data_IF_514370916781
#
_entry.id   IF_514370916781
#
_cell.length_a   1.000
_cell.length_b   1.000
_cell.length_c   1.000
_cell.angle_alpha   90.00
_cell.angle_beta   90.00
_cell.angle_gamma   90.00
#
_symmetry.space_group_name_H-M   'P 1'
#
loop_
_entity.id
_entity.type
_entity.pdbx_description
1 polymer ?
#
# COMPACT_ATOMS: atom_id res chain seq x y z
N UNK A 1 -0.18 -20.92 -19.05
CA UNK A 1 1.46 -21.36 -19.77
C UNK A 1 1.75 -20.39 -20.45
N UNK A 2 0.56 -19.20 -20.86
CA UNK A 2 1.89 -18.65 -21.71
C UNK A 2 2.60 -17.40 -21.68
N UNK A 3 2.09 -16.99 -20.25
CA UNK A 3 2.82 -16.01 -19.52
C UNK A 3 4.67 -16.16 -19.57
N UNK A 4 5.47 -16.93 -19.33
CA UNK A 4 6.20 -17.53 -19.35
C UNK A 4 7.32 -17.51 -20.89
N UNK A 5 6.97 -17.38 -21.42
CA UNK A 5 7.41 -17.67 -22.95
C UNK A 5 7.92 -16.73 -23.60
N UNK A 6 7.61 -15.42 -23.19
CA UNK A 6 7.88 -13.97 -23.75
C UNK A 6 8.54 -13.45 -22.31
N UNK A 7 10.22 -13.98 -22.16
CA UNK A 7 11.18 -13.72 -21.56
C UNK A 7 11.05 -11.80 -21.45
N UNK A 8 11.06 -11.72 -19.55
CA UNK A 8 11.42 -10.33 -19.50
C UNK A 8 12.54 -9.73 -20.18
N UNK A 9 12.17 -9.17 -21.24
CA UNK A 9 13.25 -8.42 -21.86
C UNK A 9 13.74 -7.00 -20.68
N UNK A 10 14.61 -7.31 -19.87
CA UNK A 10 15.11 -6.30 -19.21
C UNK A 10 16.09 -5.34 -19.98
N UNK A 11 15.57 -4.51 -20.44
CA UNK A 11 16.82 -3.78 -21.45
C UNK A 11 18.09 -3.40 -20.76
N UNK A 12 18.74 -4.10 -22.07
CA UNK A 12 20.18 -3.82 -21.66
C UNK A 12 21.19 -2.80 -21.01
N UNK A 13 20.16 -2.33 -20.33
CA UNK A 13 21.25 -1.11 -19.16
C UNK A 13 20.96 -1.52 -18.06
N UNK A 14 22.19 -2.63 -17.48
CA UNK A 14 21.70 -2.94 -16.15
C UNK A 14 22.29 -1.69 -15.47
N UNK A 15 23.15 -0.52 -15.89
CA UNK A 15 23.39 0.48 -14.75
C UNK A 15 22.08 1.65 -14.78
N UNK A 16 20.95 1.78 -15.90
CA UNK A 16 19.95 2.12 -15.24
C UNK A 16 19.07 1.49 -14.14
N UNK A 17 18.65 0.36 -14.41
CA UNK A 17 18.45 -0.68 -13.38
C UNK A 17 19.07 -0.62 -12.33
N UNK A 18 20.55 -0.56 -11.97
CA UNK A 18 21.20 -0.39 -10.73
C UNK A 18 21.37 0.50 -10.22
N UNK A 19 21.03 1.79 -10.82
CA UNK A 19 20.95 3.34 -10.21
C UNK A 19 19.55 3.42 -9.86
N UNK A 20 18.22 2.47 -10.71
CA UNK A 20 16.89 2.74 -9.85
C UNK A 20 16.92 1.82 -8.02
N UNK A 21 17.50 0.56 -8.25
CA UNK A 21 18.09 -0.24 -7.16
C UNK A 21 18.68 0.41 -5.63
N UNK A 22 19.12 1.42 -6.39
CA UNK A 22 19.92 2.31 -4.71
C UNK A 22 19.22 2.96 -4.51
N UNK A 23 19.16 2.97 -2.97
CA UNK A 23 18.41 3.66 -1.61
C UNK A 23 18.61 5.21 -2.10
N UNK A 24 17.21 6.09 -2.30
CA UNK A 24 17.52 7.63 -2.16
C UNK A 24 17.81 7.90 -0.89
N UNK A 25 18.48 9.07 -1.24
CA UNK A 25 18.92 10.30 -0.07
C UNK A 25 17.93 11.42 0.01
N UNK A 26 17.48 11.50 1.37
CA UNK A 26 16.32 12.54 1.32
C UNK A 26 15.44 11.74 1.68
N UNK A 27 14.26 13.00 1.95
CA UNK A 27 12.93 12.49 1.78
C UNK A 27 11.98 11.75 0.83
N UNK A 28 11.27 10.18 1.12
CA UNK A 28 10.61 9.65 -0.11
C UNK A 28 9.29 9.78 0.35
N UNK A 29 8.60 9.76 -0.82
CA UNK A 29 7.04 9.97 -1.06
C UNK A 29 6.59 8.40 -0.40
N UNK A 30 5.99 7.95 0.05
CA UNK A 30 5.53 6.43 0.11
C UNK A 30 4.07 6.73 0.77
N UNK A 31 2.95 5.61 0.32
CA UNK A 31 1.30 5.08 0.78
C UNK A 31 1.80 3.74 1.38
N UNK A 32 1.43 3.42 2.57
CA UNK A 32 1.25 2.16 3.24
C UNK A 32 -0.32 1.56 2.84
N UNK A 33 -0.40 0.70 2.13
CA UNK A 33 -1.78 -0.73 1.53
C UNK A 33 -1.44 -1.93 2.84
N UNK A 34 -2.61 -1.99 3.51
CA UNK A 34 -2.07 -3.38 4.73
C UNK A 34 -2.75 -3.17 5.18
N UNK A 35 -3.42 -5.11 5.60
CA UNK A 35 -4.46 -5.58 6.27
C UNK A 35 -4.38 -5.55 7.94
N UNK A 36 -3.82 -4.44 8.26
CA UNK A 36 -3.42 -4.04 9.70
C UNK A 36 -4.11 -4.85 11.06
N UNK A 37 -5.12 -5.35 10.89
CA UNK A 37 -6.09 -5.95 12.04
C UNK A 37 -5.80 -7.51 11.53
N UNK A 38 -5.56 -8.07 10.59
CA UNK A 38 -4.89 -9.63 10.31
C UNK A 38 -4.07 -9.98 11.14
N UNK A 39 -2.77 -9.19 11.23
CA UNK A 39 -1.29 -9.91 11.83
C UNK A 39 -0.58 -8.57 13.07
N UNK A 40 -0.12 -8.65 13.80
CA UNK A 40 0.68 -7.81 14.63
C UNK A 40 1.73 -6.78 13.74
N UNK A 41 2.20 -7.38 12.85
CA UNK A 41 3.59 -6.63 12.48
C UNK A 41 3.15 -5.72 11.50
N UNK A 42 2.08 -5.79 10.77
CA UNK A 42 1.46 -4.83 10.21
C UNK A 42 1.22 -2.90 10.90
N UNK A 43 0.83 -3.44 12.19
CA UNK A 43 0.23 -2.80 13.47
C UNK A 43 2.00 -2.07 13.52
N UNK A 44 3.00 -2.66 13.95
CA UNK A 44 4.27 -1.99 14.13
C UNK A 44 4.88 -1.27 12.82
N UNK A 45 4.66 -2.27 11.30
CA UNK A 45 5.08 -1.82 10.50
C UNK A 45 4.33 -0.37 9.93
N UNK A 46 3.45 0.28 10.32
CA UNK A 46 2.24 1.26 10.44
C UNK A 46 3.04 2.66 11.13
N UNK A 47 3.30 1.70 13.15
CA UNK A 47 3.65 2.89 13.74
C UNK A 47 5.52 3.34 13.25
N UNK A 48 6.18 2.61 12.94
CA UNK A 48 7.53 2.96 12.19
C UNK A 48 7.67 3.55 11.34
N UNK A 49 6.43 3.48 10.34
CA UNK A 49 6.53 4.62 9.34
C UNK A 49 6.15 5.46 8.90
N UNK A 50 5.30 5.71 10.03
CA UNK A 50 4.73 7.09 10.85
C UNK A 50 5.71 7.80 11.63
N UNK A 51 6.88 7.35 12.80
CA UNK A 51 7.18 7.57 12.73
C UNK A 51 9.18 7.96 13.04
N UNK A 52 9.14 7.49 11.24
CA UNK A 52 10.15 7.77 10.15
C UNK A 52 9.88 8.62 9.70
N UNK A 53 9.27 9.64 9.96
CA UNK A 53 8.85 11.22 9.23
C UNK A 53 10.48 11.86 8.30
N UNK A 54 11.27 11.90 9.19
CA UNK A 54 12.57 12.53 8.35
C UNK A 54 12.74 11.49 7.36
N UNK A 55 12.54 10.57 6.98
CA UNK A 55 13.01 9.62 6.12
C UNK A 55 11.40 9.51 4.43
N UNK A 56 10.85 8.89 5.60
CA UNK A 56 9.03 8.91 4.66
C UNK A 56 8.26 9.72 4.65
N UNK A 57 8.14 10.71 3.75
CA UNK A 57 6.71 11.29 3.75
C UNK A 57 5.83 10.16 3.26
N UNK A 58 4.56 9.85 4.31
CA UNK A 58 3.59 8.85 4.00
C UNK A 58 2.61 10.20 3.67
N UNK A 59 1.97 9.61 2.41
CA UNK A 59 0.96 10.34 1.90
C UNK A 59 -0.16 9.80 1.90
N UNK A 60 -0.94 8.58 2.29
CA UNK A 60 -1.48 7.84 2.69
C UNK A 60 -1.39 6.36 3.12
N UNK A 61 -3.04 5.96 3.77
CA UNK A 61 -2.53 4.45 4.46
C UNK A 61 -4.00 4.04 3.93
N UNK A 62 -3.87 2.99 3.39
CA UNK A 62 -4.99 2.09 2.57
C UNK A 62 -5.28 0.84 3.13
N UNK A 63 -6.58 0.80 3.78
CA UNK A 63 -6.92 -0.54 4.30
C UNK A 63 -7.41 -2.02 3.33
N UNK A 64 -6.17 -2.58 2.78
CA UNK A 64 -6.36 -3.62 2.34
C UNK A 64 -7.58 -4.74 3.02
N UNK A 65 -7.86 -5.67 2.15
CA UNK A 65 -8.80 -6.63 2.26
C UNK A 65 -8.14 -7.74 3.21
N UNK A 66 -8.53 -8.75 4.24
CA UNK A 66 -8.39 -10.00 4.79
C UNK A 66 -9.35 -11.05 4.42
N UNK A 67 -9.15 -12.50 4.77
CA UNK A 67 -10.20 -13.21 5.40
C UNK A 67 -9.72 -14.59 5.24
N UNK A 68 -10.85 -15.62 5.83
CA UNK A 68 -10.03 -16.71 5.76
C UNK A 68 -9.92 -16.92 7.45
N UNK A 69 -9.88 -16.18 8.27
CA UNK A 69 -9.62 -16.30 9.66
C UNK A 69 -10.71 -16.10 10.46
N UNK A 70 -10.67 -16.19 11.82
CA UNK A 70 -11.45 -16.33 13.41
C UNK A 70 -11.76 -14.70 12.99
N UNK A 71 -11.24 -13.90 12.49
CA UNK A 71 -11.62 -12.31 12.59
C UNK A 71 -12.06 -11.96 11.58
N UNK A 72 -12.16 -12.28 10.36
CA UNK A 72 -13.00 -11.95 9.42
C UNK A 72 -13.14 -13.22 8.44
N UNK A 73 -14.73 -13.13 8.25
CA UNK A 73 -15.53 -14.76 7.45
C UNK A 73 -15.21 -13.92 6.04
N UNK A 74 -15.19 -12.95 5.52
CA UNK A 74 -15.47 -12.39 4.10
C UNK A 74 -14.04 -11.17 4.16
N UNK A 75 -13.58 -10.68 2.85
CA UNK A 75 -12.89 -9.57 2.24
C UNK A 75 -13.15 -8.37 2.70
N UNK A 76 -14.68 -8.24 2.73
CA UNK A 76 -15.36 -6.83 2.71
C UNK A 76 -14.37 -6.34 4.82
N UNK A 77 -15.37 -7.52 5.45
CA UNK A 77 -15.13 -7.56 6.83
C UNK A 77 -14.07 -7.05 7.96
N UNK A 78 -12.90 -7.53 6.68
CA UNK A 78 -11.18 -7.38 6.87
C UNK A 78 -10.84 -6.42 6.69
N UNK A 79 -11.76 -5.68 5.56
CA UNK A 79 -11.04 -4.33 5.14
C UNK A 79 -11.69 -3.34 6.40
N UNK A 80 -12.70 -3.28 6.72
CA UNK A 80 -13.45 -2.66 7.38
C UNK A 80 -12.31 -3.00 9.09
N UNK A 81 -12.23 -3.85 9.80
CA UNK A 81 -11.46 -4.12 10.65
C UNK A 81 -10.07 -3.62 10.51
N UNK A 82 -9.47 -3.75 9.11
CA UNK A 82 -7.99 -2.95 8.86
C UNK A 82 -8.07 -1.44 9.00
N UNK A 83 -9.60 -1.28 8.38
CA UNK A 83 -9.25 0.54 8.39
C UNK A 83 -9.82 1.16 10.21
N UNK A 84 -10.63 0.41 10.86
CA UNK A 84 -11.03 0.60 12.27
C UNK A 84 -9.50 0.97 12.80
N UNK A 85 -8.87 -0.21 12.82
CA UNK A 85 -7.19 -0.51 13.28
C UNK A 85 -6.46 0.38 12.94
N UNK A 86 -6.29 1.23 11.89
CA UNK A 86 -5.28 2.05 10.88
C UNK A 86 -5.81 2.88 11.83
N UNK A 87 -7.28 3.63 12.28
CA UNK A 87 -7.73 4.90 12.71
C UNK A 87 -7.08 4.62 13.91
N UNK A 88 -7.47 3.74 15.01
CA UNK A 88 -6.89 3.18 16.41
C UNK A 88 -5.40 3.89 16.77
N UNK A 89 -4.70 3.22 15.43
CA UNK A 89 -3.14 3.28 15.70
C UNK A 89 -2.90 4.81 15.59
N UNK A 90 -3.27 5.41 14.58
CA UNK A 90 -3.16 7.01 14.48
C UNK A 90 -3.33 7.62 15.82
N UNK A 91 -4.68 7.58 16.27
CA UNK A 91 -5.11 7.89 17.18
C UNK A 91 -4.14 8.22 18.88
N UNK A 92 -3.49 6.63 18.48
CA UNK A 92 -2.66 6.77 19.59
C UNK A 92 -1.51 7.36 19.61
N UNK A 93 -1.04 7.37 18.23
CA UNK A 93 0.30 8.37 17.85
C UNK A 93 -0.08 9.72 17.73
N UNK A 94 -1.29 10.47 17.96
CA UNK A 94 -1.85 11.67 17.66
C UNK A 94 -1.34 12.05 16.04
N UNK A 95 -1.58 11.37 15.54
CA UNK A 95 -1.89 11.58 13.68
C UNK A 95 -3.11 11.95 13.36
N UNK A 96 -3.55 12.87 12.78
CA UNK A 96 -4.68 13.26 12.39
C UNK A 96 -5.12 12.08 11.12
N UNK A 97 -6.20 11.18 10.73
CA UNK A 97 -6.58 10.26 10.16
C UNK A 97 -7.19 11.20 8.90
N UNK A 98 -8.34 12.29 8.77
CA UNK A 98 -8.78 12.97 8.05
C UNK A 98 -8.02 13.11 6.56
N UNK A 99 -8.16 13.01 5.00
CA UNK A 99 -7.98 12.40 4.06
C UNK A 99 -6.76 12.07 3.78
N UNK A 100 -6.31 10.86 4.89
CA UNK A 100 -5.15 10.67 4.87
C UNK A 100 -5.15 8.85 5.13
N UNK A 101 -6.60 8.23 5.19
CA UNK A 101 -6.76 7.03 5.70
C UNK A 101 -8.27 6.34 5.13
N UNK A 102 -8.03 5.82 3.58
CA UNK A 102 -8.87 5.46 3.02
C UNK A 102 -9.35 4.01 2.86
N UNK A 103 -10.34 3.67 3.02
CA UNK A 103 -11.19 2.14 2.64
C UNK A 103 -10.73 1.83 1.20
N UNK A 104 -10.81 0.53 1.32
CA UNK A 104 -10.06 -0.30 -0.16
C UNK A 104 -10.93 -1.31 -0.84
N UNK A 105 -10.91 -1.61 -1.42
CA UNK A 105 -11.38 -2.84 -1.81
C UNK A 105 -12.56 -4.02 -0.84
N UNK A 106 -13.17 -4.46 -1.21
CA UNK A 106 -14.10 -5.30 -0.93
C UNK A 106 -13.82 -6.63 -0.69
N UNK A 107 -13.22 -7.17 -2.13
CA UNK A 107 -13.38 -8.40 -2.26
C UNK A 107 -11.75 -8.45 -3.37
N UNK A 108 -11.02 -9.75 -2.96
CA UNK A 108 -9.80 -10.14 -3.90
C UNK A 108 -10.11 -9.87 -5.67
N UNK A 109 -9.34 -9.17 -5.91
CA UNK A 109 -9.27 -9.11 -7.26
C UNK A 109 -9.21 -10.29 -7.71
N UNK A 110 -10.30 -11.58 -8.67
CA UNK A 110 -10.86 -11.88 -9.28
C UNK A 110 -9.66 -12.50 -10.29
N UNK A 111 -9.39 -11.45 -11.67
CA UNK A 111 -8.56 -11.49 -12.39
C UNK A 111 -8.05 -10.49 -12.69
N UNK A 112 -7.05 -9.77 -13.88
CA UNK A 112 -6.34 -8.79 -14.28
C UNK A 112 -7.37 -7.40 -15.05
N UNK A 113 -8.61 -8.15 -15.42
CA UNK A 113 -9.95 -7.31 -16.14
C UNK A 113 -10.41 -6.85 -15.61
N UNK A 114 -10.68 -6.92 -14.05
CA UNK A 114 -11.54 -6.33 -13.52
C UNK A 114 -10.92 -5.31 -12.58
N UNK A 115 -11.56 -4.00 -12.34
CA UNK A 115 -11.33 -3.05 -11.54
C UNK A 115 -12.60 -3.18 -10.50
N UNK A 116 -12.11 -2.93 -9.85
CA UNK A 116 -13.00 -2.42 -8.71
C UNK A 116 -12.68 -1.29 -7.71
N UNK A 117 -13.12 -0.87 -8.26
CA UNK A 117 -13.36 0.89 -7.65
C UNK A 117 -13.67 1.36 -6.19
N UNK A 118 -12.76 1.49 -5.51
CA UNK A 118 -12.64 1.89 -4.26
C UNK A 118 -12.08 3.01 -3.78
N UNK A 119 -12.30 4.34 -2.60
CA UNK A 119 -11.70 5.40 -1.95
C UNK A 119 -9.79 5.28 -2.22
N UNK A 120 -9.28 4.11 -1.67
CA UNK A 120 -7.88 3.62 -1.27
C UNK A 120 -7.53 3.78 -3.09
N UNK A 121 -8.05 3.40 -4.02
CA UNK A 121 -7.58 2.79 -5.48
C UNK A 121 -7.72 3.88 -5.84
N UNK A 122 -8.85 5.15 -6.00
CA UNK A 122 -9.35 6.43 -6.53
C UNK A 122 -7.50 7.34 -5.93
N UNK A 123 -7.49 7.68 -5.04
CA UNK A 123 -6.36 8.49 -4.14
C UNK A 123 -4.98 7.82 -4.88
N UNK A 124 -4.85 5.93 -4.80
CA UNK A 124 -3.53 5.61 -4.95
C UNK A 124 -3.00 6.41 -6.16
N UNK A 125 -4.28 6.12 -7.61
CA UNK A 125 -3.93 6.62 -8.63
C UNK A 125 -3.60 7.96 -8.92
N UNK A 126 -4.48 9.15 -7.79
CA UNK A 126 -3.94 9.97 -8.12
C UNK A 126 -2.83 10.59 -7.72
N UNK A 127 -2.15 10.12 -6.13
CA UNK A 127 -0.93 10.46 -5.78
C UNK A 127 0.20 9.34 -6.75
N UNK A 128 0.00 8.57 -7.26
CA UNK A 128 0.56 8.11 -8.38
C UNK A 128 1.55 8.80 -9.44
N UNK A 129 -0.07 9.48 -10.39
CA UNK A 129 0.07 11.03 -11.52
C UNK A 129 1.13 11.91 -10.62
N UNK A 130 0.61 12.36 -9.29
CA UNK A 130 1.76 13.23 -8.78
C UNK A 130 3.20 13.15 -8.36
N UNK A 131 3.02 11.82 -9.00
CA UNK A 131 4.84 11.51 -9.34
C UNK A 131 5.80 11.93 -10.46
N UNK A 132 7.05 11.58 -10.23
CA UNK A 132 7.67 11.65 -11.27
C UNK A 132 8.86 10.31 -11.24
N UNK A 133 10.07 10.60 -12.56
CA UNK A 133 11.29 9.33 -12.42
C UNK A 133 12.08 10.10 -11.14
N UNK A 134 12.08 11.62 -10.79
CA UNK A 134 13.30 12.22 -9.96
C UNK A 134 12.31 12.35 -8.43
N UNK A 135 11.48 11.62 -8.32
CA UNK A 135 10.45 12.06 -7.36
C UNK A 135 9.63 10.71 -7.54
N UNK A 136 9.70 9.51 -7.45
CA UNK A 136 8.54 8.73 -7.58
C UNK A 136 7.53 8.38 -6.11
N UNK A 137 6.27 7.59 -6.18
CA UNK A 137 5.95 7.58 -5.01
C UNK A 137 5.96 5.88 -5.03
N UNK A 138 6.25 5.44 -3.78
CA UNK A 138 6.37 4.09 -3.21
C UNK A 138 6.11 3.17 -2.67
N UNK A 139 4.85 2.37 -3.00
CA UNK A 139 3.90 1.89 -2.93
C UNK A 139 4.59 0.74 -2.08
N UNK A 140 3.87 0.75 -0.63
CA UNK A 140 4.25 -0.40 0.66
C UNK A 140 2.78 -1.27 0.70
N UNK A 141 3.11 -1.92 -0.48
CA UNK A 141 2.32 -3.26 -0.21
C UNK A 141 2.28 -4.30 1.45
N UNK A 142 2.02 -5.04 2.69
CA UNK A 142 2.01 -5.49 3.23
C UNK A 142 1.12 -6.45 3.17
N UNK A 143 -0.18 -6.17 2.96
CA UNK A 143 -1.37 -6.99 2.67
C UNK A 143 -2.01 -7.52 1.27
N UNK A 144 -3.26 -7.92 1.29
CA UNK A 144 -3.38 -8.54 -0.08
C UNK A 144 -2.78 -7.74 -1.27
N UNK A 145 -2.61 -7.85 -2.22
CA UNK A 145 -2.32 -6.11 -3.10
C UNK A 145 -3.50 -6.42 -4.25
N UNK A 146 -4.92 -5.96 -3.70
CA UNK A 146 -6.02 -5.82 -4.35
C UNK A 146 -6.82 -4.49 -4.33
N UNK A 147 -5.64 -3.50 -4.08
CA UNK A 147 -6.00 -2.09 -4.37
C UNK A 147 -5.50 -1.40 -4.99
#
# INVERSE_FOLDING_TARGET
>A
MAYFEKGFHISKDDTKILNLLKPRSGLVRAVLDTDTYNEIDDQFALVQMMLSHERIKVEGIYAAPFSMNERADNPEKGMELSYDEILRLLDRINVSHENFVFKGVKEYVGSAKEVIEAPAVDELIKKAHEGSADNPLYVIAIGAISN
#
